data_IF_726535238007
#
_entry.id   IF_726535238007
#
_cell.length_a   1.000
_cell.length_b   1.000
_cell.length_c   1.000
_cell.angle_alpha   90.00
_cell.angle_beta   90.00
_cell.angle_gamma   90.00
#
_symmetry.space_group_name_H-M   'P 1'
#
loop_
_entity.id
_entity.type
_entity.pdbx_description
1 polymer ?
#
# COMPACT_ATOMS: atom_id res chain seq x y z
N UNK A 1 13.99 10.61 2.46
CA UNK A 1 14.60 10.21 1.07
C UNK A 1 15.82 9.26 1.87
N UNK A 2 15.68 8.23 1.76
CA UNK A 2 16.45 7.03 2.26
C UNK A 2 17.64 6.47 0.62
N UNK A 3 18.96 6.24 0.91
CA UNK A 3 19.50 5.55 -0.21
C UNK A 3 20.38 4.21 0.43
N UNK A 4 20.22 3.07 -0.65
CA UNK A 4 20.92 1.91 -0.78
C UNK A 4 22.15 1.69 -1.50
N UNK A 5 23.30 1.37 -1.00
CA UNK A 5 24.46 1.14 -2.27
C UNK A 5 23.82 0.05 -3.01
N UNK A 6 23.78 0.12 -4.05
CA UNK A 6 23.68 -0.39 -5.20
C UNK A 6 25.14 -1.37 -5.86
N UNK A 7 26.14 -0.85 -6.04
CA UNK A 7 27.22 -1.43 -6.46
C UNK A 7 28.56 -0.59 -5.12
N UNK A 8 29.17 -1.57 -4.84
CA UNK A 8 30.42 -1.22 -3.87
C UNK A 8 31.77 -1.96 -4.31
N UNK A 9 32.60 -0.95 -4.58
CA UNK A 9 34.14 -0.96 -5.16
C UNK A 9 35.02 -0.98 -3.86
N UNK A 10 36.10 -1.84 -4.05
CA UNK A 10 37.26 -2.44 -3.38
C UNK A 10 38.38 -1.04 -3.41
N UNK A 11 38.75 -0.24 -3.02
CA UNK A 11 39.83 0.75 -3.23
C UNK A 11 40.68 1.09 -2.46
N UNK A 12 42.32 0.75 -2.79
CA UNK A 12 42.71 0.68 -1.51
C UNK A 12 42.39 -0.28 -0.54
N UNK A 13 41.72 -1.64 -0.31
CA UNK A 13 41.22 -1.92 1.00
C UNK A 13 40.24 -1.46 1.57
N UNK A 14 40.06 -0.34 1.01
CA UNK A 14 38.57 0.45 1.73
C UNK A 14 37.30 -0.15 0.51
N UNK A 15 36.29 -0.18 1.51
CA UNK A 15 34.73 -0.81 0.43
C UNK A 15 34.15 0.74 0.79
N UNK A 16 34.19 1.19 -0.74
CA UNK A 16 33.82 2.57 -1.26
C UNK A 16 32.16 1.65 -2.09
N UNK A 17 30.80 2.76 -1.53
CA UNK A 17 30.10 2.71 -2.70
C UNK A 17 30.17 3.95 -4.15
N UNK A 18 29.89 3.24 -4.98
CA UNK A 18 30.07 3.65 -6.61
C UNK A 18 28.53 3.68 -6.81
N UNK A 19 27.56 3.14 -6.86
CA UNK A 19 26.37 3.81 -6.53
C UNK A 19 25.17 3.77 -6.07
N UNK A 20 24.67 4.63 -5.63
CA UNK A 20 23.60 4.96 -5.25
C UNK A 20 22.41 5.46 -5.51
N UNK A 21 21.53 3.88 -5.11
CA UNK A 21 19.72 4.09 -5.50
C UNK A 21 18.47 4.62 -4.60
N UNK A 22 17.79 4.81 -4.71
CA UNK A 22 17.26 5.38 -4.11
C UNK A 22 16.18 4.42 -3.61
N UNK A 23 15.90 4.13 -2.08
CA UNK A 23 15.34 2.98 -1.30
C UNK A 23 13.91 3.94 -1.80
N UNK A 24 13.24 3.06 -2.45
CA UNK A 24 11.63 3.05 -2.99
C UNK A 24 11.15 2.07 -2.00
N UNK A 25 10.26 3.04 -1.29
CA UNK A 25 8.63 1.80 -0.38
C UNK A 25 7.97 1.00 -1.09
N UNK A 26 7.37 0.09 -1.25
CA UNK A 26 6.24 -0.31 -1.68
C UNK A 26 5.19 0.51 -2.25
N UNK A 27 5.04 1.12 -1.56
CA UNK A 27 4.04 2.36 -1.03
C UNK A 27 4.22 3.26 -2.67
N UNK A 28 6.02 3.84 -2.83
CA UNK A 28 6.17 4.63 -3.60
C UNK A 28 6.27 3.49 -5.27
N UNK A 29 6.59 2.66 -4.96
CA UNK A 29 6.27 1.40 -6.16
C UNK A 29 4.95 1.35 -6.80
N UNK A 30 3.87 0.93 -5.97
CA UNK A 30 2.96 1.56 -6.39
C UNK A 30 2.12 3.13 -7.13
N UNK A 31 1.80 2.65 -8.41
CA UNK A 31 1.58 4.24 -9.24
C UNK A 31 0.50 5.03 -8.54
N UNK A 32 -0.05 4.30 -7.24
CA UNK A 32 -1.49 5.19 -6.80
C UNK A 32 -0.69 5.41 -5.56
N UNK A 33 -1.47 6.84 -5.57
CA UNK A 33 -1.10 7.72 -3.84
C UNK A 33 -1.98 6.88 -3.14
N UNK A 34 -1.83 7.90 -1.95
CA UNK A 34 -2.80 7.16 -0.48
C UNK A 34 -3.98 8.17 -0.94
N UNK A 35 -4.25 8.88 -1.31
CA UNK A 35 -5.36 9.46 -1.39
C UNK A 35 -6.46 8.64 -2.47
N UNK A 36 -5.70 8.30 -3.50
CA UNK A 36 -6.14 6.88 -4.63
C UNK A 36 -6.93 5.86 -3.93
N UNK A 37 -5.80 5.56 -3.11
CA UNK A 37 -6.27 3.99 -2.48
C UNK A 37 -7.85 4.52 -1.91
N UNK A 38 -7.86 5.86 -0.95
CA UNK A 38 -8.48 6.11 -0.21
C UNK A 38 -10.26 6.15 -1.02
N UNK A 39 -9.83 6.93 -2.27
CA UNK A 39 -10.74 7.08 -3.06
C UNK A 39 -11.71 5.66 -4.04
N UNK A 40 -10.75 5.03 -4.20
CA UNK A 40 -11.31 3.47 -4.73
C UNK A 40 -11.49 3.02 -3.25
N UNK A 41 -11.20 2.67 -2.45
CA UNK A 41 -11.65 1.81 -0.92
C UNK A 41 -12.96 2.17 -0.57
N UNK A 42 -13.20 3.61 -0.38
CA UNK A 42 -14.56 3.86 -0.25
C UNK A 42 -15.73 3.61 -0.24
N UNK A 43 -16.06 3.83 -1.90
CA UNK A 43 -17.11 3.36 -2.35
C UNK A 43 -17.47 1.42 -2.42
N UNK A 44 -16.23 0.74 -2.36
CA UNK A 44 -15.85 -0.49 -1.59
C UNK A 44 -16.87 -1.18 -1.00
N UNK A 45 -16.42 -0.23 0.23
CA UNK A 45 -16.37 -0.68 1.46
C UNK A 45 -18.33 -0.25 1.93
N UNK A 46 -18.23 1.25 1.12
CA UNK A 46 -19.93 1.73 1.22
C UNK A 46 -21.09 0.46 0.63
N UNK A 47 -20.72 0.20 -0.20
CA UNK A 47 -21.53 -0.94 -1.22
C UNK A 47 -21.68 -2.53 0.18
N UNK A 48 -20.81 -2.57 -0.13
CA UNK A 48 -20.94 -4.14 1.02
C UNK A 48 -21.49 -3.68 2.21
N UNK A 49 -20.76 -2.96 3.14
CA UNK A 49 -21.71 -2.07 4.48
C UNK A 49 -23.46 -2.20 4.14
N UNK A 50 -23.58 -1.29 2.69
CA UNK A 50 -25.16 -1.82 2.85
C UNK A 50 -25.85 -2.88 2.56
N UNK A 51 -25.28 -3.97 1.58
CA UNK A 51 -25.92 -5.15 1.75
C UNK A 51 -25.54 -5.82 2.75
N UNK A 52 -24.30 -6.02 3.48
CA UNK A 52 -24.03 -6.71 5.35
C UNK A 52 -25.32 -6.02 5.69
N UNK A 53 -25.70 -4.80 5.82
CA UNK A 53 -26.98 -4.09 6.65
C UNK A 53 -28.30 -5.02 6.62
N UNK A 54 -28.63 -5.13 4.84
CA UNK A 54 -29.63 -5.94 4.81
C UNK A 54 -29.89 -6.56 4.83
N UNK A 55 -28.50 -7.36 4.64
CA UNK A 55 -29.04 -8.90 4.99
C UNK A 55 -29.13 -9.30 6.57
N UNK A 56 -28.55 -8.51 7.28
CA UNK A 56 -28.48 -8.63 8.56
C UNK A 56 -30.08 -8.23 8.99
N UNK A 57 -30.80 -7.35 8.52
CA UNK A 57 -32.16 -6.56 9.10
C UNK A 57 -33.08 -7.65 8.26
N UNK A 58 -33.06 -8.11 7.07
CA UNK A 58 -33.94 -9.07 6.24
C UNK A 58 -33.68 -10.54 7.38
N UNK A 59 -32.67 -10.83 8.00
CA UNK A 59 -32.26 -12.08 8.94
C UNK A 59 -33.00 -12.09 10.06
N UNK A 60 -33.20 -10.31 10.89
CA UNK A 60 -33.84 -10.57 11.58
C UNK A 60 -35.10 -10.32 11.74
N UNK A 61 -35.59 -9.69 10.78
CA UNK A 61 -37.59 -9.49 9.87
C UNK A 61 -37.35 -11.19 10.11
N UNK A 62 -37.09 -11.77 9.56
CA UNK A 62 -37.68 -13.39 8.93
C UNK A 62 -37.78 -13.98 10.46
N UNK A 63 -37.17 -13.67 11.23
CA UNK A 63 -37.23 -14.47 12.69
C UNK A 63 -37.84 -13.82 13.73
N UNK A 64 -38.33 -12.77 13.55
CA UNK A 64 -39.71 -11.92 14.27
C UNK A 64 -40.98 -12.35 13.92
#
# INVERSE_FOLDING_TARGET
MAFVCSELQLINNVQTCVSWVEQVTLLEQLAITKAQMVMLGTPIVGIYSLIIAFSIFNNFAKRA
#
